data_IF_679746084628
#
_entry.id   IF_679746084628
#
_cell.length_a   1.000
_cell.length_b   1.000
_cell.length_c   1.000
_cell.angle_alpha   90.00
_cell.angle_beta   90.00
_cell.angle_gamma   90.00
#
_symmetry.space_group_name_H-M   'P 1'
#
loop_
_entity.id
_entity.type
_entity.pdbx_description
1 polymer ?
#
# COMPACT_ATOMS: atom_id res chain seq x y z
N UNK A 1 8.92 17.29 2.51
CA UNK A 1 9.41 15.67 2.83
C UNK A 1 9.40 15.14 4.00
N UNK A 2 10.67 15.76 4.99
CA UNK A 2 10.63 14.78 6.10
C UNK A 2 9.49 15.65 7.37
N UNK A 3 9.07 16.57 6.83
CA UNK A 3 8.19 17.12 7.92
C UNK A 3 6.94 15.75 7.91
N UNK A 4 6.30 16.06 7.03
CA UNK A 4 5.40 15.31 6.51
C UNK A 4 5.42 13.68 7.22
N UNK A 5 6.79 12.53 6.67
CA UNK A 5 6.44 11.67 7.36
C UNK A 5 6.76 11.78 8.79
N UNK A 6 7.48 12.84 9.37
CA UNK A 6 6.83 13.39 10.53
C UNK A 6 5.92 12.97 11.38
N UNK A 7 4.61 13.91 10.52
CA UNK A 7 3.31 14.56 11.04
C UNK A 7 2.88 12.35 10.75
N UNK A 8 2.87 11.84 10.36
CA UNK A 8 2.24 10.49 9.80
C UNK A 8 2.77 9.20 10.69
N UNK A 9 4.02 9.62 10.73
CA UNK A 9 4.75 8.39 11.75
C UNK A 9 4.06 9.06 12.84
N UNK A 10 3.70 10.13 14.14
CA UNK A 10 3.39 10.95 14.58
C UNK A 10 1.73 10.23 15.34
N UNK A 11 0.97 10.54 13.99
CA UNK A 11 -0.17 10.14 13.88
C UNK A 11 -0.45 8.86 14.62
N UNK A 12 0.10 8.16 13.67
CA UNK A 12 -0.01 6.16 13.50
C UNK A 12 1.21 5.44 15.16
N UNK A 13 2.15 6.15 15.43
CA UNK A 13 2.48 6.08 16.50
C UNK A 13 2.11 6.23 18.09
N UNK A 14 0.71 6.34 17.39
CA UNK A 14 0.07 6.38 19.03
C UNK A 14 -0.21 4.36 18.77
N UNK A 15 0.49 3.87 20.32
CA UNK A 15 0.65 2.66 19.86
C UNK A 15 -0.26 1.31 20.22
N UNK A 16 -1.71 2.27 19.79
CA UNK A 16 -2.90 1.31 19.71
C UNK A 16 -3.02 0.82 18.10
N UNK A 17 -2.65 1.97 17.02
CA UNK A 17 -2.96 1.62 15.47
C UNK A 17 -1.55 0.85 15.37
N UNK A 18 -0.24 1.24 16.01
CA UNK A 18 1.03 0.44 15.07
C UNK A 18 0.58 -1.30 15.59
N UNK A 19 -0.01 -1.50 16.55
CA UNK A 19 0.22 -3.12 16.75
C UNK A 19 -1.20 -3.11 15.92
N UNK A 20 -2.00 -2.62 15.41
CA UNK A 20 -2.91 -3.14 14.19
C UNK A 20 -2.52 -3.12 13.27
N UNK A 21 -1.30 -2.74 12.90
CA UNK A 21 -0.76 -2.64 11.38
C UNK A 21 0.10 -4.29 11.00
N UNK A 22 -0.50 -4.68 9.18
CA UNK A 22 0.52 -5.43 9.11
C UNK A 22 1.61 -5.06 8.09
N UNK A 23 2.79 -5.82 8.23
CA UNK A 23 3.83 -5.88 7.79
C UNK A 23 4.31 -7.00 6.55
N UNK A 24 4.11 -6.75 5.61
CA UNK A 24 4.46 -7.98 4.57
C UNK A 24 6.23 -8.84 5.28
N UNK A 25 6.08 -10.49 4.93
CA UNK A 25 7.36 -10.64 5.04
C UNK A 25 8.28 -10.93 4.14
N UNK A 26 7.81 -10.03 3.11
CA UNK A 26 8.60 -9.82 2.13
C UNK A 26 8.52 -8.62 1.67
N UNK A 27 9.21 -7.89 1.10
CA UNK A 27 9.24 -6.39 0.37
C UNK A 27 10.51 -5.89 -0.02
N UNK A 28 10.36 -5.13 -1.42
CA UNK A 28 9.05 -4.08 -1.14
C UNK A 28 8.06 -4.66 -1.98
N UNK A 29 7.74 -5.51 -2.28
CA UNK A 29 7.07 -6.24 -2.85
C UNK A 29 6.49 -7.59 -2.38
N UNK A 30 5.43 -7.85 -2.82
CA UNK A 30 4.24 -9.82 -1.94
C UNK A 30 3.64 -9.78 -3.03
N UNK A 31 4.18 -11.39 -3.62
CA UNK A 31 3.12 -11.52 -5.00
C UNK A 31 1.75 -12.04 -4.04
N UNK A 32 0.71 -11.64 -5.51
CA UNK A 32 -0.57 -11.50 -4.85
C UNK A 32 -0.85 -12.57 -3.84
N UNK A 33 -0.80 -13.98 -4.37
CA UNK A 33 -0.65 -14.72 -3.37
C UNK A 33 -0.27 -15.49 -2.17
N UNK A 34 0.48 -14.96 -1.84
CA UNK A 34 1.30 -15.04 -0.66
C UNK A 34 0.95 -13.69 0.40
N UNK A 35 -0.41 -13.08 0.27
CA UNK A 35 -0.94 -12.34 0.82
C UNK A 35 -1.84 -12.56 1.88
N UNK A 36 -1.78 -12.66 3.09
CA UNK A 36 -2.75 -13.09 4.32
C UNK A 36 -4.09 -12.74 3.75
N UNK A 37 -5.15 -13.54 3.99
CA UNK A 37 -6.28 -13.63 4.00
C UNK A 37 -6.71 -12.78 4.66
N UNK A 38 -7.99 -12.47 4.51
CA UNK A 38 -8.65 -10.84 5.22
C UNK A 38 -9.03 -11.75 6.74
N UNK A 39 -9.64 -13.35 6.76
CA UNK A 39 -9.33 -13.89 8.03
C UNK A 39 -8.09 -14.08 9.01
N UNK A 40 -7.48 -14.09 8.50
CA UNK A 40 -6.02 -14.30 8.97
C UNK A 40 -5.39 -13.09 9.54
N UNK A 41 -5.43 -12.16 8.38
CA UNK A 41 -5.65 -10.52 9.25
C UNK A 41 -5.98 -10.10 10.54
N UNK A 42 -7.80 -10.52 10.72
CA UNK A 42 -8.38 -10.38 11.65
C UNK A 42 -7.81 -11.64 12.91
N UNK A 43 -7.47 -12.73 13.01
CA UNK A 43 -7.38 -13.44 13.40
C UNK A 43 -5.81 -13.34 14.42
N UNK A 44 -4.84 -12.35 13.63
CA UNK A 44 -3.34 -12.07 13.79
C UNK A 44 -3.78 -10.61 14.61
N UNK A 45 -4.79 -10.42 14.43
CA UNK A 45 -5.19 -8.79 15.20
C UNK A 45 -4.54 -7.49 14.03
N UNK A 46 -4.18 -7.79 12.81
CA UNK A 46 -3.33 -7.04 11.95
C UNK A 46 -4.56 -6.59 10.82
N UNK A 47 -5.26 -5.30 11.14
CA UNK A 47 -6.35 -5.09 10.67
C UNK A 47 -6.20 -3.85 9.68
N UNK A 48 -4.91 -3.43 9.88
CA UNK A 48 -4.67 -2.09 9.16
C UNK A 48 -3.34 -2.45 8.14
N UNK A 49 -3.76 -1.98 6.74
CA UNK A 49 -2.60 -2.39 5.67
C UNK A 49 -2.48 -0.42 5.20
N UNK A 50 -1.32 -0.01 5.50
CA UNK A 50 -1.16 1.45 5.32
C UNK A 50 -0.09 1.32 4.18
N UNK A 51 -0.61 2.25 3.41
CA UNK A 51 0.28 2.63 2.53
C UNK A 51 0.77 4.51 2.47
N UNK A 52 1.67 4.45 1.06
CA UNK A 52 1.96 5.87 1.05
C UNK A 52 2.30 5.82 -0.53
N UNK A 53 2.23 6.92 -0.98
CA UNK A 53 2.30 7.10 -2.32
C UNK A 53 3.89 7.41 -3.01
N UNK A 54 4.38 7.60 -1.86
CA UNK A 54 5.67 8.69 -2.14
C UNK A 54 6.75 8.38 -0.84
N UNK A 55 8.08 8.01 -0.49
CA UNK A 55 8.76 8.25 0.26
C UNK A 55 8.45 7.15 1.79
N UNK A 56 8.09 6.03 1.33
CA UNK A 56 7.88 4.57 2.24
C UNK A 56 9.46 4.61 2.90
N UNK A 57 9.71 4.10 4.10
CA UNK A 57 11.15 3.32 4.50
C UNK A 57 11.06 2.71 5.45
N UNK A 58 10.97 1.68 4.57
CA UNK A 58 11.03 0.16 5.12
C UNK A 58 12.13 0.07 6.26
N UNK A 59 12.96 0.41 6.22
CA UNK A 59 13.95 -0.05 7.03
C UNK A 59 13.48 0.74 8.88
N UNK A 60 12.86 2.10 8.59
CA UNK A 60 12.55 2.55 9.69
C UNK A 60 10.96 2.08 10.23
N UNK A 61 9.94 1.96 9.09
CA UNK A 61 8.72 2.03 9.41
C UNK A 61 8.20 0.81 8.26
N UNK A 62 8.40 -0.75 8.69
CA UNK A 62 7.91 -1.20 8.30
C UNK A 62 6.63 -1.80 7.65
N UNK A 63 6.02 -1.27 8.53
CA UNK A 63 4.29 -1.48 8.16
C UNK A 63 3.81 -0.12 7.16
N UNK A 64 4.53 0.55 7.07
CA UNK A 64 4.26 1.83 6.34
C UNK A 64 4.37 1.48 4.06
N UNK A 65 4.00 0.73 3.81
CA UNK A 65 4.19 0.32 2.55
C UNK A 65 4.50 1.63 1.11
N UNK A 66 4.93 1.43 0.34
CA UNK A 66 5.48 1.75 -0.81
C UNK A 66 4.00 1.46 -1.58
N UNK A 67 2.86 2.08 -2.16
CA UNK A 67 1.78 2.01 -2.57
C UNK A 67 2.06 1.22 -4.18
N UNK A 68 2.87 2.11 -4.87
CA UNK A 68 3.22 1.85 -6.33
C UNK A 68 3.86 0.42 -6.57
N UNK A 69 4.27 -0.39 -5.08
CA UNK A 69 4.82 -1.67 -5.29
C UNK A 69 3.89 -2.49 -5.07
N UNK A 70 2.51 -2.31 -4.61
CA UNK A 70 1.46 -3.77 -4.27
C UNK A 70 0.22 -3.02 -5.14
N UNK A 71 -0.21 -1.84 -5.26
CA UNK A 71 -1.15 -1.53 -5.93
C UNK A 71 -1.35 -0.77 -6.45
N UNK A 72 -2.11 -0.89 -8.18
CA UNK A 72 -2.19 0.08 -9.40
C UNK A 72 -3.28 0.71 -9.15
N UNK A 73 -3.40 1.35 -10.11
CA UNK A 73 -4.40 2.39 -10.18
C UNK A 73 -4.95 2.74 -11.24
N UNK A 74 -6.41 3.33 -11.63
CA UNK A 74 -6.38 3.37 -13.70
C UNK A 74 -6.16 5.03 -13.47
N UNK A 75 -6.71 5.56 -14.88
CA UNK A 75 -6.21 6.94 -14.89
C UNK A 75 -7.50 8.01 -13.81
N UNK A 76 -7.00 8.63 -13.24
CA UNK A 76 -7.52 9.39 -12.91
C UNK A 76 -8.14 11.11 -13.30
N UNK A 77 -8.93 11.48 -12.79
CA UNK A 77 -10.15 12.76 -13.22
C UNK A 77 -10.36 12.17 -14.70
N UNK A 78 -11.25 10.77 -13.98
CA UNK A 78 -12.27 10.11 -15.58
C UNK A 78 -13.83 10.66 -15.08
N UNK A 79 -14.15 12.01 -15.84
CA UNK A 79 -15.34 12.92 -15.49
C UNK A 79 -16.79 12.15 -16.51
N UNK A 80 -16.26 11.57 -17.46
CA UNK A 80 -17.09 10.29 -18.65
C UNK A 80 -16.69 8.88 -18.55
N UNK A 81 -18.13 8.73 -17.71
CA UNK A 81 -17.78 7.17 -17.35
C UNK A 81 -17.29 6.03 -18.59
N UNK A 82 -17.74 6.75 -19.25
CA UNK A 82 -17.44 5.46 -20.85
C UNK A 82 -16.26 5.74 -21.30
N UNK A 83 -14.94 6.47 -20.44
CA UNK A 83 -14.14 6.61 -20.65
C UNK A 83 -13.16 5.71 -19.39
N UNK A 84 -13.87 5.28 -18.66
CA UNK A 84 -13.38 4.30 -17.82
C UNK A 84 -12.57 3.30 -17.81
N UNK A 85 -11.64 2.90 -17.33
CA UNK A 85 -11.23 1.53 -17.82
C UNK A 85 -10.12 0.87 -16.97
N UNK A 86 -10.03 -0.42 -16.53
CA UNK A 86 -9.68 -1.19 -16.37
C UNK A 86 -8.14 -1.54 -16.10
N UNK A 87 -7.66 -0.78 -17.14
CA UNK A 87 -6.25 -1.06 -17.01
C UNK A 87 -5.52 0.29 -16.31
N UNK A 88 -4.44 -0.56 -15.96
CA UNK A 88 -3.89 0.10 -14.88
C UNK A 88 -2.89 1.30 -15.72
N UNK A 89 -2.90 2.35 -14.92
CA UNK A 89 -2.35 3.73 -15.61
C UNK A 89 -0.79 4.35 -14.75
N UNK A 90 -1.42 3.46 -12.81
CA UNK A 90 -0.49 3.78 -11.80
C UNK A 90 0.34 2.57 -11.34
N UNK A 91 1.21 2.52 -11.10
CA UNK A 91 3.00 3.08 -11.65
C UNK A 91 2.88 2.51 -13.41
N UNK A 92 3.06 3.42 -14.28
CA UNK A 92 2.96 3.33 -15.71
C UNK A 92 3.51 1.82 -16.44
N UNK A 93 4.54 1.38 -15.09
CA UNK A 93 5.31 -0.15 -15.76
C UNK A 93 3.89 -1.12 -14.91
N UNK A 94 2.98 -1.03 -15.30
CA UNK A 94 2.08 -2.16 -14.96
C UNK A 94 1.47 -1.71 -16.30
N UNK A 95 1.89 -2.56 -17.26
CA UNK A 95 1.18 -2.84 -18.58
C UNK A 95 2.06 -3.14 -19.71
N UNK A 96 3.37 -4.04 -19.23
CA UNK A 96 4.05 -5.06 -20.16
C UNK A 96 4.63 -5.87 -19.64
N UNK A 97 4.42 -7.04 -20.10
CA UNK A 97 4.64 -8.43 -19.62
C UNK A 97 3.76 -9.26 -18.51
N UNK A 98 2.24 -9.38 -19.32
CA UNK A 98 2.40 -10.60 -19.10
C UNK A 98 0.99 -10.97 -19.80
N UNK A 99 1.09 -11.20 -20.79
CA UNK A 99 0.02 -12.36 -22.12
C UNK A 99 0.52 -13.29 -22.38
#
# INVERSE_FOLDING_TARGET
MTEYRSRLSRMLRQPDLTRLTYAPPTQPALPPARWLTLKQLIMAQRRIIAFTSAGADIGSVPWLLDEFFYVFETSFEVTDPSKFTCAAHRPGSVGESER
#
